data_IF_696864814221
#
_entry.id   IF_696864814221
#
_cell.length_a   1.000
_cell.length_b   1.000
_cell.length_c   1.000
_cell.angle_alpha   90.00
_cell.angle_beta   90.00
_cell.angle_gamma   90.00
#
_symmetry.space_group_name_H-M   'P 1'
#
loop_
_entity.id
_entity.type
_entity.pdbx_description
1 polymer ?
#
# COMPACT_ATOMS: atom_id res chain seq x y z
N UNK A 1 -34.18 0.76 13.50
CA UNK A 1 -33.70 2.03 13.67
C UNK A 1 -32.22 2.22 13.63
N UNK A 2 -31.64 2.76 12.62
CA UNK A 2 -30.23 2.66 12.12
C UNK A 2 -28.93 2.55 12.35
N UNK A 3 -28.15 2.19 12.51
CA UNK A 3 -27.13 1.97 13.05
C UNK A 3 -25.84 1.21 12.13
N UNK A 4 -25.81 1.33 10.97
CA UNK A 4 -24.77 0.81 9.80
C UNK A 4 -23.75 1.71 10.26
N UNK A 5 -22.55 0.84 10.48
CA UNK A 5 -21.45 1.33 11.11
C UNK A 5 -21.00 1.98 9.50
N UNK A 6 -20.76 3.39 9.48
CA UNK A 6 -20.44 3.59 8.00
C UNK A 6 -18.94 4.10 7.87
N UNK A 7 -17.95 3.15 8.56
CA UNK A 7 -16.61 2.94 8.56
C UNK A 7 -16.33 2.40 7.18
N UNK A 8 -17.14 2.06 6.62
CA UNK A 8 -16.28 1.62 5.30
C UNK A 8 -15.88 2.56 4.11
N UNK A 9 -16.34 3.74 4.46
CA UNK A 9 -16.30 5.39 3.57
C UNK A 9 -15.01 5.60 3.88
N UNK A 10 -14.06 5.56 5.14
CA UNK A 10 -13.25 6.70 5.03
C UNK A 10 -12.09 5.63 4.95
N UNK A 11 -12.16 4.68 5.03
CA UNK A 11 -10.83 3.70 4.82
C UNK A 11 -10.68 3.36 2.82
N UNK A 12 -11.27 3.78 2.49
CA UNK A 12 -11.41 3.67 0.51
C UNK A 12 -10.78 5.02 -0.09
N UNK A 13 -11.32 6.06 0.99
CA UNK A 13 -10.80 7.66 0.55
C UNK A 13 -9.60 7.97 0.66
N UNK A 14 -8.78 7.42 2.02
CA UNK A 14 -7.42 7.53 2.88
C UNK A 14 -6.50 6.66 1.81
N UNK A 15 -7.06 5.43 1.20
CA UNK A 15 -6.29 4.68 0.16
C UNK A 15 -5.07 5.16 -1.28
N UNK A 16 -5.79 6.35 -1.84
CA UNK A 16 -5.32 7.55 -2.56
C UNK A 16 -4.44 8.67 -2.40
N UNK A 17 -4.80 8.94 -1.02
CA UNK A 17 -4.85 9.89 -0.74
C UNK A 17 -3.37 9.92 0.13
N UNK A 18 -2.70 8.84 0.78
CA UNK A 18 -1.33 8.42 0.73
C UNK A 18 -0.14 8.94 -0.26
N UNK A 19 -0.57 8.16 -0.99
CA UNK A 19 0.47 8.72 -2.53
C UNK A 19 0.22 9.42 -3.36
N UNK A 20 -0.92 10.27 -3.60
CA UNK A 20 -0.70 11.69 -3.78
C UNK A 20 0.02 13.00 -2.54
N UNK A 21 -0.01 12.81 -0.89
CA UNK A 21 0.37 13.56 -0.14
C UNK A 21 1.99 13.08 -0.28
N UNK A 22 2.44 12.24 -0.48
CA UNK A 22 3.76 11.91 -0.84
C UNK A 22 4.46 12.79 -2.18
N UNK A 23 3.72 12.39 -3.30
CA UNK A 23 3.72 13.46 -4.48
C UNK A 23 3.69 14.78 -4.19
N UNK A 24 2.61 15.51 -3.57
CA UNK A 24 2.62 16.76 -2.78
C UNK A 24 4.17 17.07 -2.23
N UNK A 25 4.56 16.14 -0.84
CA UNK A 25 5.37 16.74 -0.42
C UNK A 25 6.83 16.36 -0.93
N UNK A 26 6.78 15.40 -2.26
CA UNK A 26 7.94 15.61 -3.07
C UNK A 26 8.12 16.46 -4.16
N UNK A 27 6.74 17.12 -4.66
CA UNK A 27 6.82 18.29 -5.37
C UNK A 27 7.09 19.79 -4.93
N UNK A 28 6.84 19.86 -3.59
CA UNK A 28 7.02 21.00 -2.53
C UNK A 28 8.21 20.56 -2.04
N UNK A 29 8.83 19.80 -2.11
CA UNK A 29 10.62 19.70 -1.43
C UNK A 29 11.61 20.47 -3.01
N UNK A 30 11.46 19.31 -4.21
CA UNK A 30 11.72 19.60 -5.49
C UNK A 30 11.82 21.07 -5.69
N UNK A 31 10.65 21.34 -5.12
CA UNK A 31 10.63 23.43 -5.48
C UNK A 31 11.16 23.92 -5.03
N UNK A 32 11.34 23.60 -3.27
CA UNK A 32 11.96 24.15 -2.24
C UNK A 32 13.75 24.60 -2.37
N UNK A 33 14.21 22.79 -2.85
CA UNK A 33 15.37 22.91 -3.48
C UNK A 33 15.74 23.85 -5.17
N UNK A 34 15.07 23.73 -5.73
CA UNK A 34 14.55 24.27 -6.94
C UNK A 34 15.22 25.89 -6.39
N UNK A 35 13.85 27.03 -5.76
CA UNK A 35 14.28 27.78 -5.30
C UNK A 35 15.46 28.41 -4.75
N UNK A 36 16.00 27.69 -4.06
CA UNK A 36 17.06 27.78 -2.85
C UNK A 36 18.00 28.00 -3.83
N UNK A 37 18.20 27.44 -4.69
CA UNK A 37 19.60 26.98 -6.07
C UNK A 37 19.28 28.36 -6.79
N UNK A 38 17.68 28.59 -7.33
CA UNK A 38 17.80 30.42 -7.77
C UNK A 38 18.15 31.40 -6.91
N UNK A 39 17.78 31.65 -5.73
CA UNK A 39 18.45 32.34 -5.22
C UNK A 39 19.49 32.33 -4.71
N UNK A 40 20.45 31.47 -4.63
CA UNK A 40 21.60 31.10 -4.30
C UNK A 40 22.27 31.73 -5.70
N UNK A 41 21.94 31.98 -6.63
CA UNK A 41 22.63 32.34 -7.68
C UNK A 41 23.75 31.35 -8.50
N UNK A 42 23.56 29.65 -8.11
CA UNK A 42 24.52 28.65 -8.06
C UNK A 42 23.95 27.75 -9.14
N UNK A 43 24.48 27.93 -10.21
CA UNK A 43 24.53 26.65 -11.27
C UNK A 43 24.44 25.88 -11.44
N UNK A 44 24.14 24.72 -10.55
CA UNK A 44 25.24 23.13 -10.57
C UNK A 44 25.10 22.31 -11.62
N UNK A 45 25.25 22.89 -12.83
CA UNK A 45 25.50 22.75 -14.09
C UNK A 45 27.09 23.44 -14.36
N UNK A 46 27.62 24.40 -13.53
CA UNK A 46 28.97 24.37 -13.60
C UNK A 46 29.74 23.89 -12.48
N UNK A 47 29.38 22.84 -11.63
CA UNK A 47 29.58 21.76 -11.01
C UNK A 47 30.66 20.67 -10.98
N UNK A 48 31.75 20.52 -11.46
CA UNK A 48 32.20 19.30 -11.50
C UNK A 48 31.89 18.20 -11.04
N UNK A 49 31.54 17.25 -12.06
CA UNK A 49 31.13 15.81 -12.43
C UNK A 49 30.93 15.12 -11.12
N UNK A 50 31.74 15.10 -10.22
CA UNK A 50 31.62 14.45 -9.03
C UNK A 50 31.21 15.40 -8.01
N UNK A 51 31.18 16.40 -7.78
CA UNK A 51 30.44 17.37 -7.28
C UNK A 51 28.68 17.71 -7.36
N UNK A 52 28.43 17.52 -8.35
CA UNK A 52 27.12 17.27 -8.91
C UNK A 52 26.22 16.34 -8.70
N UNK A 53 27.39 14.34 -8.40
CA UNK A 53 26.55 13.23 -8.46
C UNK A 53 26.47 13.29 -6.50
N UNK A 54 27.67 14.08 -5.45
CA UNK A 54 27.46 14.25 -4.21
C UNK A 54 25.85 15.56 -3.94
N UNK A 55 25.90 16.28 -4.81
CA UNK A 55 24.80 16.96 -5.28
C UNK A 55 23.60 16.13 -4.93
N UNK A 56 23.28 15.28 -6.16
CA UNK A 56 22.12 14.66 -6.59
C UNK A 56 21.91 13.57 -5.58
N UNK A 57 22.90 12.65 -4.84
CA UNK A 57 22.64 11.79 -3.81
C UNK A 57 22.09 12.65 -2.50
N UNK A 58 23.03 14.17 -1.84
CA UNK A 58 22.08 14.36 -0.89
C UNK A 58 20.83 14.86 -1.14
N UNK A 59 20.26 15.74 -2.20
CA UNK A 59 18.47 15.88 -2.58
C UNK A 59 17.52 14.53 -2.85
N UNK A 60 18.50 13.63 -3.20
CA UNK A 60 17.21 12.36 -3.22
C UNK A 60 17.54 11.64 -2.30
N UNK A 61 18.56 11.56 -1.28
CA UNK A 61 18.41 10.54 -0.32
C UNK A 61 16.71 10.76 0.83
N UNK A 62 16.71 11.75 1.20
CA UNK A 62 15.36 12.07 1.65
C UNK A 62 14.31 11.63 0.98
N UNK A 63 14.53 11.72 -0.05
CA UNK A 63 13.11 11.86 -1.59
C UNK A 63 12.95 10.48 -1.76
N UNK A 64 14.03 9.23 -1.95
CA UNK A 64 13.75 8.11 -2.29
C UNK A 64 13.73 7.55 -0.72
N UNK A 65 14.27 7.66 0.07
CA UNK A 65 13.75 7.31 1.68
C UNK A 65 12.12 7.38 2.09
N UNK A 66 11.40 8.63 1.86
CA UNK A 66 10.14 8.60 1.87
C UNK A 66 9.39 8.16 1.10
N UNK A 67 9.88 7.63 -0.12
CA UNK A 67 9.00 6.81 -0.88
C UNK A 67 9.05 5.01 -0.52
N UNK A 68 10.37 4.99 0.08
CA UNK A 68 10.57 3.91 0.59
C UNK A 68 9.61 3.56 1.60
N UNK A 69 9.55 4.23 2.59
CA UNK A 69 8.60 3.77 3.78
C UNK A 69 7.21 3.90 3.30
N UNK A 70 6.95 4.87 2.22
CA UNK A 70 5.43 4.82 1.92
C UNK A 70 4.83 3.53 1.06
N UNK A 71 5.70 3.13 0.61
CA UNK A 71 6.13 1.35 -0.07
C UNK A 71 5.79 0.66 0.89
N UNK A 72 6.59 0.47 1.63
CA UNK A 72 6.66 -0.57 2.82
C UNK A 72 5.43 -0.18 3.64
N UNK A 73 4.75 0.97 4.15
CA UNK A 73 3.44 0.67 4.63
C UNK A 73 2.71 0.41 3.40
N UNK A 74 1.96 0.53 2.05
CA UNK A 74 1.41 -0.15 1.17
C UNK A 74 1.54 -1.66 0.73
N UNK A 75 2.66 -2.08 0.69
CA UNK A 75 2.59 -3.25 0.95
C UNK A 75 2.43 -4.04 1.90
N UNK A 76 2.80 -3.80 3.04
CA UNK A 76 2.27 -4.32 4.46
C UNK A 76 0.68 -4.13 4.62
N UNK A 77 0.11 -3.09 3.69
CA UNK A 77 -1.37 -3.42 4.10
C UNK A 77 -1.92 -4.33 2.84
N UNK A 78 -1.59 -5.03 1.48
CA UNK A 78 -1.84 -5.46 0.70
C UNK A 78 -1.69 -7.19 1.27
N UNK A 79 -0.48 -7.61 1.96
CA UNK A 79 0.01 -8.43 2.70
C UNK A 79 -1.40 -8.76 3.98
N UNK A 80 -1.71 -7.80 4.69
CA UNK A 80 -2.80 -7.83 5.80
C UNK A 80 -4.18 -8.56 5.03
N UNK A 81 -4.66 -7.79 3.84
CA UNK A 81 -5.87 -8.20 2.85
C UNK A 81 -5.55 -9.65 2.60
N UNK A 82 -4.53 -10.05 1.67
CA UNK A 82 -4.43 -10.71 1.21
C UNK A 82 -4.54 -12.23 1.99
N UNK A 83 -3.96 -11.91 3.14
CA UNK A 83 -3.88 -13.08 4.40
C UNK A 83 -5.55 -13.17 4.57
N UNK A 84 -6.11 -12.12 5.18
CA UNK A 84 -7.81 -12.28 5.45
C UNK A 84 -8.64 -13.37 4.40
N UNK A 85 -8.47 -12.44 2.97
CA UNK A 85 -8.71 -13.34 1.91
C UNK A 85 -8.43 -15.37 1.67
N UNK A 86 -6.98 -14.97 2.34
CA UNK A 86 -6.81 -16.54 2.49
C UNK A 86 -7.37 -17.99 3.37
N UNK A 87 -7.72 -16.93 4.75
CA UNK A 87 -8.70 -17.30 5.39
C UNK A 87 -10.18 -17.86 5.47
N UNK A 88 -10.89 -16.50 4.95
CA UNK A 88 -11.59 -16.57 4.68
C UNK A 88 -12.23 -17.94 3.31
N UNK A 89 -11.29 -17.86 2.47
CA UNK A 89 -11.41 -18.65 1.69
C UNK A 89 -11.25 -20.42 2.52
N UNK A 90 -10.31 -20.65 2.80
CA UNK A 90 -10.24 -21.53 3.94
C UNK A 90 -10.93 -22.55 4.78
N UNK A 91 -11.84 -21.30 5.16
CA UNK A 91 -12.68 -21.44 5.98
C UNK A 91 -14.16 -21.96 5.68
N UNK A 92 -14.11 -21.29 3.89
CA UNK A 92 -14.89 -21.53 3.16
C UNK A 92 -14.80 -23.07 2.30
N UNK A 93 -13.71 -23.18 2.46
CA UNK A 93 -13.55 -24.80 1.68
C UNK A 93 -13.98 -26.05 2.89
N UNK A 94 -13.45 -25.64 4.39
CA UNK A 94 -13.58 -26.33 5.23
C UNK A 94 -15.34 -26.48 5.09
N UNK A 95 -16.04 -25.54 5.01
CA UNK A 95 -17.80 -25.73 5.18
C UNK A 95 -18.07 -26.25 3.45
N UNK A 96 -17.51 -26.40 2.91
CA UNK A 96 -17.91 -27.18 1.51
C UNK A 96 -17.67 -28.55 1.51
N UNK A 97 -16.36 -28.99 2.54
CA UNK A 97 -15.80 -30.95 2.45
C UNK A 97 -17.02 -31.07 3.85
N UNK A 98 -17.17 -30.16 4.65
CA UNK A 98 -18.08 -30.78 5.68
C UNK A 98 -19.64 -31.11 5.13
N UNK A 99 -19.72 -30.05 4.42
CA UNK A 99 -21.51 -30.32 3.83
C UNK A 99 -21.74 -31.22 2.79
N UNK A 100 -20.61 -32.12 1.85
CA UNK A 100 -20.19 -33.07 1.22
C UNK A 100 -19.88 -34.18 1.99
N UNK A 101 -19.43 -33.94 3.03
CA UNK A 101 -19.45 -35.40 3.86
C UNK A 101 -20.53 -35.58 4.73
N UNK A 102 -21.88 -34.44 4.83
CA UNK A 102 -23.03 -34.47 5.52
C UNK A 102 -24.14 -35.34 4.34
N UNK A 103 -23.75 -34.85 2.69
CA UNK A 103 -24.03 -35.93 1.57
C UNK A 103 -23.74 -36.97 1.74
N UNK A 104 -22.52 -37.53 1.57
CA UNK A 104 -22.26 -38.29 1.40
C UNK A 104 -22.85 -39.50 2.67
N UNK A 105 -22.75 -39.29 3.59
CA UNK A 105 -23.06 -39.65 4.64
C UNK A 105 -25.39 -39.80 4.81
N UNK A 106 -25.77 -38.87 4.74
CA UNK A 106 -27.27 -38.73 4.46
C UNK A 106 -27.93 -40.31 3.44
N UNK A 107 -26.69 -40.35 1.92
CA UNK A 107 -27.06 -41.15 1.02
C UNK A 107 -26.52 -42.45 1.29
N UNK A 108 -26.00 -42.96 2.29
CA UNK A 108 -25.68 -44.31 2.98
C UNK A 108 -26.86 -44.89 3.59
N UNK A 109 -27.11 -44.00 4.61
CA UNK A 109 -28.64 -44.50 5.54
C UNK A 109 -29.47 -44.88 5.03
N UNK A 110 -30.14 -44.16 3.94
CA UNK A 110 -31.38 -44.54 2.80
C UNK A 110 -31.48 -45.28 2.47
N UNK A 111 -30.55 -46.21 1.99
CA UNK A 111 -30.56 -47.71 1.20
C UNK A 111 -30.51 -48.73 2.20
N UNK A 112 -30.63 -48.41 3.47
CA UNK A 112 -30.38 -49.57 4.38
C UNK A 112 -31.58 -49.72 4.76
N UNK A 113 -33.04 -48.59 4.74
CA UNK A 113 -33.74 -49.35 4.88
C UNK A 113 -34.79 -50.24 4.05
#
# INVERSE_FOLDING_TARGET
MTAGVDTSSDDERDRRRLPRIGLVLSAIYVAGVALYLWVQGQNPADLRLNELGDFLGGVSSPLAFLWLVLGFFQQSREIRLSSKALHLQAAEMKRSVDEHRRLAGGTGEDRSA
#
